data_IF_071513411177
#
_entry.id   IF_071513411177
#
_cell.length_a   1.000
_cell.length_b   1.000
_cell.length_c   1.000
_cell.angle_alpha   90.00
_cell.angle_beta   90.00
_cell.angle_gamma   90.00
#
_symmetry.space_group_name_H-M   'P 1'
#
loop_
_entity.id
_entity.type
_entity.pdbx_description
1 polymer ?
#
# COMPACT_ATOMS: atom_id res chain seq x y z
N UNK A 1 -13.09 -15.63 -6.49
CA UNK A 1 -13.69 -15.79 -5.64
C UNK A 1 -13.71 -16.08 -5.55
N UNK A 2 -13.72 -16.57 -4.99
CA UNK A 2 -13.98 -16.91 -4.50
C UNK A 2 -13.71 -16.92 -4.09
N UNK A 3 -13.65 -16.77 -3.92
CA UNK A 3 -14.54 -17.05 -3.53
C UNK A 3 -14.65 -17.60 -3.04
N UNK A 4 -14.70 -17.86 -3.19
CA UNK A 4 -15.36 -18.29 -2.67
C UNK A 4 -15.34 -18.77 -1.68
N UNK A 5 -15.61 -18.81 -2.00
CA UNK A 5 -15.80 -19.48 -1.86
C UNK A 5 -15.24 -20.39 -1.28
N UNK A 6 -14.54 -20.52 -1.54
CA UNK A 6 -14.16 -21.37 -0.46
C UNK A 6 -13.50 -19.88 0.07
N UNK A 7 -13.13 -20.01 -0.33
CA UNK A 7 -11.97 -18.98 0.22
C UNK A 7 -13.11 -18.54 1.28
N UNK A 8 -14.04 -19.03 0.84
CA UNK A 8 -14.37 -18.51 1.50
C UNK A 8 -15.15 -18.53 2.78
N UNK A 9 -14.77 -19.64 3.24
CA UNK A 9 -15.07 -20.09 4.80
C UNK A 9 -13.99 -19.80 5.26
N UNK A 10 -13.05 -19.63 4.85
CA UNK A 10 -11.91 -18.55 5.76
C UNK A 10 -11.93 -17.35 5.50
N UNK A 11 -12.88 -16.80 4.59
CA UNK A 11 -12.76 -15.33 4.29
C UNK A 11 -13.66 -14.63 5.09
N UNK A 12 -13.33 -14.25 6.42
CA UNK A 12 -14.27 -13.54 7.43
C UNK A 12 -15.23 -12.22 6.10
N UNK A 13 -16.26 -12.05 7.20
CA UNK A 13 -16.85 -10.79 6.06
C UNK A 13 -15.96 -9.83 5.90
N UNK A 14 -16.21 -9.39 5.12
CA UNK A 14 -14.92 -8.22 4.58
C UNK A 14 -15.62 -6.43 5.41
N UNK A 15 -15.26 -6.40 6.74
CA UNK A 15 -16.07 -5.03 7.42
C UNK A 15 -15.66 -4.08 6.61
N UNK A 16 -16.62 -3.13 6.18
CA UNK A 16 -15.67 -2.10 6.11
C UNK A 16 -15.36 -0.95 6.81
N UNK A 17 -13.95 -0.29 6.70
CA UNK A 17 -13.50 0.65 7.92
C UNK A 17 -14.58 1.77 8.13
N UNK A 18 -14.02 2.95 8.87
CA UNK A 18 -15.00 3.96 8.94
C UNK A 18 -15.50 5.20 7.93
N UNK A 19 -14.49 4.96 7.12
CA UNK A 19 -14.71 5.58 5.48
C UNK A 19 -15.18 4.87 4.78
N UNK A 20 -15.73 3.66 5.18
CA UNK A 20 -16.58 2.44 3.99
C UNK A 20 -15.78 1.76 2.91
N UNK A 21 -14.52 1.71 3.40
CA UNK A 21 -13.53 0.89 2.55
C UNK A 21 -13.12 -0.12 2.99
N UNK A 22 -13.14 -1.65 2.20
CA UNK A 22 -12.99 -3.17 2.94
C UNK A 22 -10.98 -2.62 2.35
N UNK A 23 -10.64 -4.25 2.75
CA UNK A 23 -9.09 -4.13 2.97
C UNK A 23 -8.40 -4.53 1.69
N UNK A 24 -9.72 -4.81 0.69
CA UNK A 24 -9.70 -5.24 -1.26
C UNK A 24 -9.26 -3.51 -1.65
N UNK A 25 -9.71 -2.44 -1.20
CA UNK A 25 -9.38 -1.47 -1.70
C UNK A 25 -8.20 -0.49 -1.29
N UNK A 26 -7.53 -1.14 -0.54
CA UNK A 26 -5.79 -0.74 -0.23
C UNK A 26 -4.86 -1.90 -0.73
N UNK A 27 -5.71 -2.71 -1.66
CA UNK A 27 -4.46 -3.64 -2.09
C UNK A 27 -4.22 -3.34 -3.46
N UNK A 28 -2.61 -3.70 -3.67
CA UNK A 28 -2.00 -3.35 -5.16
C UNK A 28 -1.86 -4.47 -6.25
N UNK A 29 -1.00 -4.37 -6.82
CA UNK A 29 -0.90 -5.31 -7.80
C UNK A 29 0.00 -6.91 -7.15
N UNK A 30 -0.04 -8.12 -8.10
CA UNK A 30 0.51 -9.12 -7.45
C UNK A 30 2.18 -8.36 -7.14
N UNK A 31 2.61 -9.33 -6.37
CA UNK A 31 3.95 -9.45 -5.73
C UNK A 31 4.30 -10.36 -7.02
N UNK A 32 5.89 -9.75 -7.49
CA UNK A 32 6.86 -10.06 -8.00
C UNK A 32 7.93 -10.59 -7.82
N UNK A 33 7.96 -10.31 -6.56
CA UNK A 33 9.48 -10.64 -5.57
C UNK A 33 9.31 -11.67 -5.05
N UNK A 34 10.43 -12.09 -4.47
CA UNK A 34 10.67 -13.83 -4.15
C UNK A 34 9.94 -13.97 -3.24
N UNK A 35 9.27 -15.51 -3.62
CA UNK A 35 8.36 -15.89 -2.71
C UNK A 35 9.18 -16.34 -1.20
N UNK A 36 8.45 -15.86 0.05
CA UNK A 36 8.93 -15.72 1.05
C UNK A 36 9.93 -14.50 1.29
N UNK A 37 9.65 -13.01 0.26
CA UNK A 37 10.71 -12.54 0.82
C UNK A 37 9.93 -11.03 1.44
N UNK A 38 10.68 -10.86 2.39
CA UNK A 38 10.02 -9.93 4.23
C UNK A 38 9.56 -8.69 3.49
N UNK A 39 9.58 -8.46 1.95
CA UNK A 39 8.70 -7.10 1.44
C UNK A 39 7.55 -7.73 0.97
N UNK A 40 7.07 -8.89 0.93
CA UNK A 40 5.63 -9.41 0.76
C UNK A 40 4.97 -9.20 2.30
N UNK A 41 5.61 -9.23 3.23
CA UNK A 41 5.13 -9.26 4.29
C UNK A 41 4.94 -7.69 5.12
N UNK A 42 5.88 -7.17 4.59
CA UNK A 42 5.48 -5.63 4.83
C UNK A 42 4.28 -4.53 4.12
N UNK A 43 4.24 -5.60 2.93
CA UNK A 43 3.61 -4.83 1.84
C UNK A 43 1.93 -5.13 2.75
N UNK A 44 2.04 -6.59 3.08
CA UNK A 44 0.60 -6.74 3.67
C UNK A 44 0.25 -6.03 5.13
N UNK A 45 1.49 -6.14 5.26
CA UNK A 45 1.02 -4.93 6.64
C UNK A 45 0.76 -3.11 6.57
N UNK A 46 1.24 -3.21 5.53
CA UNK A 46 1.10 -1.83 5.17
C UNK A 46 -0.28 -1.69 5.07
N UNK A 47 -0.99 -2.30 4.33
CA UNK A 47 -2.45 -2.63 3.76
C UNK A 47 -2.99 -2.77 5.32
N UNK A 48 -2.87 -3.07 6.13
CA UNK A 48 -3.79 -3.42 7.00
C UNK A 48 -3.41 -2.19 8.30
N UNK A 49 -2.38 -1.90 8.11
CA UNK A 49 -2.58 -0.66 8.72
C UNK A 49 -3.54 0.61 8.69
N UNK A 50 -2.96 0.81 7.21
CA UNK A 50 -4.03 2.11 6.71
C UNK A 50 -5.50 1.54 6.25
N UNK A 51 -5.72 0.71 6.00
CA UNK A 51 -7.28 0.00 6.41
C UNK A 51 -7.91 0.01 7.91
N UNK A 52 -6.86 -0.16 8.63
CA UNK A 52 -7.68 -0.22 10.55
C UNK A 52 -7.10 2.00 11.12
N UNK A 53 -6.07 2.17 10.47
CA UNK A 53 -6.68 3.86 10.28
C UNK A 53 -7.30 4.53 9.96
N UNK A 54 -8.53 3.84 8.86
CA UNK A 54 -9.36 4.50 8.21
C UNK A 54 -8.40 5.42 7.30
N UNK A 55 -7.68 5.74 6.58
CA UNK A 55 -6.53 6.09 5.84
C UNK A 55 -7.09 6.53 4.48
N UNK A 56 -7.98 7.30 3.69
CA UNK A 56 -7.68 6.65 2.11
C UNK A 56 -7.07 6.80 1.19
N UNK A 57 -6.96 5.60 0.90
CA UNK A 57 -5.43 5.52 -0.25
C UNK A 57 -5.32 6.74 -1.32
N UNK A 58 -6.27 7.41 -1.37
CA UNK A 58 -6.07 8.77 -2.51
C UNK A 58 -5.32 9.92 -1.43
N UNK A 59 -5.12 9.82 -0.37
CA UNK A 59 -4.29 10.66 0.94
C UNK A 59 -2.93 10.34 0.99
N UNK A 60 -2.44 9.12 0.09
CA UNK A 60 -1.18 8.33 0.30
C UNK A 60 0.07 8.96 -0.35
N UNK A 61 1.35 9.18 -0.49
CA UNK A 61 2.25 9.52 -1.11
C UNK A 61 2.94 8.10 -0.78
N UNK A 62 3.33 6.91 -2.06
CA UNK A 62 4.26 6.37 -1.38
C UNK A 62 5.35 6.31 -2.46
N UNK A 63 6.47 6.11 -1.67
CA UNK A 63 7.92 6.59 -2.52
C UNK A 63 8.57 5.33 -2.52
N UNK A 64 9.38 5.42 -3.42
CA UNK A 64 10.58 4.35 -3.32
C UNK A 64 12.13 5.17 -4.13
N UNK A 65 12.86 4.35 -3.99
CA UNK A 65 14.00 4.64 -4.47
C UNK A 65 14.30 3.83 -5.72
N UNK A 66 15.35 2.37 -5.91
CA UNK A 66 16.03 2.22 -6.90
C UNK A 66 16.58 0.66 -5.80
N UNK A 67 15.93 -0.73 -6.42
CA UNK A 67 16.46 -2.16 -5.61
C UNK A 67 15.48 -2.52 -5.39
N UNK A 68 15.34 -3.79 -5.10
CA UNK A 68 13.91 -5.12 -5.44
C UNK A 68 13.09 -4.09 -4.37
N UNK A 69 12.74 -3.53 -3.19
CA UNK A 69 12.53 -2.72 -2.45
C UNK A 69 11.29 -1.61 -3.02
N UNK A 70 12.07 -1.22 -4.10
CA UNK A 70 11.69 -0.13 -5.07
C UNK A 70 10.26 -0.43 -5.67
N UNK A 71 9.88 -1.87 -5.69
CA UNK A 71 9.02 -2.29 -7.01
C UNK A 71 7.70 -2.43 -5.69
N UNK A 72 8.29 -2.71 -4.66
CA UNK A 72 7.10 -2.25 -3.12
C UNK A 72 5.43 -1.72 -3.64
N UNK A 73 5.68 0.12 -3.85
CA UNK A 73 5.21 0.55 -4.55
C UNK A 73 3.53 0.48 -4.96
N UNK A 74 3.84 -0.68 -5.85
CA UNK A 74 2.97 -1.29 -6.59
C UNK A 74 1.94 -2.40 -6.49
N UNK A 75 2.62 -2.94 -5.17
CA UNK A 75 2.26 -4.18 -4.40
C UNK A 75 1.31 -3.53 -3.25
N UNK A 76 1.09 -2.95 -3.08
CA UNK A 76 0.16 -2.33 -2.33
C UNK A 76 -0.61 -0.85 -2.50
N UNK A 77 -2.05 -0.33 -2.21
CA UNK A 77 -2.48 0.98 -2.12
C UNK A 77 -2.35 1.43 -3.66
N UNK A 78 -2.94 0.52 -4.03
CA UNK A 78 -3.19 0.95 -5.71
C UNK A 78 -3.77 2.14 -5.96
N UNK A 79 -4.57 2.77 -5.06
CA UNK A 79 -5.63 3.35 -5.20
C UNK A 79 -4.29 5.15 -4.89
N UNK A 80 -3.61 5.09 -4.18
CA UNK A 80 -2.77 5.90 -4.16
C UNK A 80 -1.77 6.65 -4.74
N UNK A 81 -0.79 7.59 -4.60
CA UNK A 81 -0.04 8.24 -5.55
C UNK A 81 1.10 7.19 -5.23
N UNK A 82 2.23 7.07 -6.68
CA UNK A 82 3.29 6.58 -6.43
C UNK A 82 4.60 7.21 -7.18
N UNK A 83 5.51 7.08 -6.81
CA UNK A 83 6.72 7.36 -6.99
C UNK A 83 7.85 6.63 -7.22
N UNK A 84 8.89 6.70 -8.42
CA UNK A 84 10.73 5.95 -8.01
C UNK A 84 10.95 7.41 -8.22
N UNK A 85 11.83 6.94 -6.95
CA UNK A 85 13.09 8.63 -7.50
C UNK A 85 14.09 8.01 -7.79
N UNK A 86 15.22 8.65 -7.62
CA UNK A 86 16.62 8.28 -8.23
C UNK A 86 17.17 7.84 -6.85
N UNK A 87 18.09 6.87 -6.73
CA UNK A 87 18.86 6.26 -5.51
C UNK A 87 19.35 6.84 -4.97
N UNK A 88 18.76 7.09 -3.90
CA UNK A 88 19.30 7.39 -2.24
C UNK A 88 18.69 9.05 -2.30
N UNK A 89 17.56 9.33 -3.69
CA UNK A 89 17.01 10.33 -2.82
C UNK A 89 15.92 10.64 -2.67
N UNK A 90 14.95 9.04 -2.69
CA UNK A 90 13.40 9.28 -1.76
C UNK A 90 13.22 10.10 -0.57
N UNK A 91 13.87 10.49 0.13
CA UNK A 91 13.79 11.33 1.13
C UNK A 91 13.76 12.68 1.26
N UNK A 92 14.62 13.18 0.53
CA UNK A 92 14.41 14.72 -0.35
C UNK A 92 13.08 14.81 -0.82
N UNK A 93 12.72 13.97 -1.87
CA UNK A 93 11.46 14.28 -2.98
C UNK A 93 10.28 14.15 -1.69
N UNK A 94 10.40 13.13 -0.86
CA UNK A 94 9.22 13.08 -0.51
C UNK A 94 9.05 14.01 1.02
N UNK A 95 10.19 14.70 1.36
CA UNK A 95 9.79 16.01 1.97
C UNK A 95 9.29 17.11 1.53
N UNK A 96 9.97 17.63 0.20
CA UNK A 96 9.31 18.20 -0.78
C UNK A 96 7.53 18.16 -1.38
N UNK A 97 7.06 17.25 -1.25
CA UNK A 97 6.12 16.29 -1.57
C UNK A 97 4.83 16.40 -0.22
N UNK A 98 5.77 16.80 0.70
CA UNK A 98 4.25 16.50 1.91
C UNK A 98 4.67 18.14 2.28
N UNK A 99 5.73 18.58 1.87
CA UNK A 99 5.52 20.26 2.24
C UNK A 99 4.86 20.93 1.45
N UNK A 100 4.45 20.32 0.03
CA UNK A 100 3.39 21.05 -1.24
C UNK A 100 1.92 20.73 -0.65
N UNK A 101 1.99 19.68 0.38
CA UNK A 101 0.31 19.35 0.64
C UNK A 101 0.55 18.44 1.84
N UNK A 102 0.42 19.28 3.32
CA UNK A 102 0.45 18.91 3.93
C UNK A 102 -0.58 17.78 4.43
N UNK A 103 -1.75 17.46 3.51
CA UNK A 103 -2.97 16.84 4.09
C UNK A 103 -2.43 15.33 3.44
N UNK A 104 -1.53 14.73 2.93
CA UNK A 104 -0.97 13.98 2.33
C UNK A 104 -0.33 13.05 3.14
N UNK A 105 -0.23 11.50 3.48
CA UNK A 105 0.70 11.01 4.32
C UNK A 105 1.81 9.98 3.56
N UNK A 106 3.00 10.07 4.20
CA UNK A 106 3.76 9.97 3.06
C UNK A 106 4.27 8.42 3.79
N UNK A 107 4.63 7.43 2.53
CA UNK A 107 5.30 6.03 3.18
C UNK A 107 6.25 6.10 1.99
#
# INVERSE_FOLDING_TARGET
MMDTKVADKRAKPKKPNEIGLTKANYRGKPSTLCQGCGHNSISSQIIAAFYELSIPPERIIKMSGIGCSSKSPAYFLSRSFGFNSLHGRMPTITTGAVMVNHSLKAI
#
